data_IF_287439445513
#
_entry.id   IF_287439445513
#
_cell.length_a   1.000
_cell.length_b   1.000
_cell.length_c   1.000
_cell.angle_alpha   90.00
_cell.angle_beta   90.00
_cell.angle_gamma   90.00
#
_symmetry.space_group_name_H-M   'P 1'
#
loop_
_entity.id
_entity.type
_entity.pdbx_description
1 polymer ?
#
# COMPACT_ATOMS: atom_id res chain seq x y z
N UNK A 1 -22.20 7.32 1.94
CA UNK A 1 -21.49 6.74 2.67
C UNK A 1 -20.52 5.95 1.47
N UNK A 2 -21.16 5.24 0.52
CA UNK A 2 -20.99 3.75 -0.61
C UNK A 2 -19.63 5.48 -1.59
N UNK A 3 -20.00 6.23 -1.99
CA UNK A 3 -18.94 7.02 -2.60
C UNK A 3 -17.72 7.19 -2.41
N UNK A 4 -17.45 6.79 -0.67
CA UNK A 4 -16.10 7.13 -0.18
C UNK A 4 -15.20 5.66 -0.10
N UNK A 5 -15.58 4.87 -0.57
CA UNK A 5 -15.03 3.58 -0.26
C UNK A 5 -14.67 3.50 -1.90
N UNK A 6 -15.73 4.31 -3.00
CA UNK A 6 -15.21 3.64 -4.30
C UNK A 6 -13.52 4.05 -4.82
N UNK A 7 -13.30 5.03 -4.64
CA UNK A 7 -11.55 5.56 -4.11
C UNK A 7 -10.92 4.38 -3.64
N UNK A 8 -11.08 3.78 -2.84
CA UNK A 8 -10.42 3.07 -1.58
C UNK A 8 -10.48 1.75 -2.58
N UNK A 9 -11.62 0.91 -3.18
CA UNK A 9 -11.84 -0.46 -4.06
C UNK A 9 -11.24 0.03 -5.41
N UNK A 10 -11.27 0.75 -6.14
CA UNK A 10 -10.49 1.09 -7.32
C UNK A 10 -9.12 1.16 -7.11
N UNK A 11 -8.14 2.24 -5.70
CA UNK A 11 -6.64 2.19 -5.46
C UNK A 11 -7.01 0.93 -5.10
N UNK A 12 -6.89 -0.22 -4.33
CA UNK A 12 -6.99 -1.34 -4.29
C UNK A 12 -6.97 -2.19 -5.70
N UNK A 13 -7.57 -2.33 -6.42
CA UNK A 13 -7.81 -3.00 -8.12
C UNK A 13 -6.20 -2.40 -8.52
N UNK A 14 -5.77 -1.08 -8.39
CA UNK A 14 -4.90 -1.00 -8.98
C UNK A 14 -3.58 -1.74 -8.67
N UNK A 15 -3.47 -1.77 -7.31
CA UNK A 15 -2.67 -2.63 -6.55
C UNK A 15 -2.30 -3.64 -6.80
N UNK A 16 -3.71 -4.48 -6.62
CA UNK A 16 -3.49 -5.93 -6.98
C UNK A 16 -2.90 -6.16 -8.35
N UNK A 17 -3.68 -5.01 -9.55
CA UNK A 17 -3.09 -5.19 -10.60
C UNK A 17 -1.66 -5.01 -11.08
N UNK A 18 -1.25 -3.97 -10.45
CA UNK A 18 0.56 -4.08 -10.37
C UNK A 18 1.12 -4.87 -9.83
N UNK A 19 0.72 -5.84 -8.68
CA UNK A 19 1.08 -6.58 -7.89
C UNK A 19 1.43 -8.39 -8.83
N UNK A 20 0.51 -8.28 -9.51
CA UNK A 20 0.06 -9.11 -10.50
C UNK A 20 1.46 -9.01 -11.67
N UNK A 21 2.15 -7.91 -12.16
CA UNK A 21 2.89 -7.69 -13.16
C UNK A 21 4.35 -8.62 -12.47
N UNK A 22 4.88 -9.93 -12.86
CA UNK A 22 5.73 -10.03 -12.78
C UNK A 22 7.12 -8.94 -13.47
N UNK A 23 8.13 -9.24 -12.48
CA UNK A 23 9.32 -8.34 -12.67
C UNK A 23 9.86 -7.42 -14.18
N UNK A 24 9.30 -6.27 -13.93
CA UNK A 24 9.68 -5.07 -14.73
C UNK A 24 10.89 -5.00 -15.09
N UNK A 25 11.89 -5.91 -15.51
CA UNK A 25 13.31 -5.55 -15.84
C UNK A 25 13.50 -4.36 -16.80
N UNK A 26 13.82 -3.53 -16.05
CA UNK A 26 14.17 -1.91 -16.49
C UNK A 26 15.78 -1.86 -16.69
N UNK A 27 16.61 -2.93 -16.80
CA UNK A 27 17.71 -3.25 -17.18
C UNK A 27 18.61 -2.28 -15.92
N UNK A 28 18.12 -1.68 -14.74
CA UNK A 28 18.97 -1.30 -13.63
C UNK A 28 19.23 -2.28 -12.24
N UNK A 29 19.28 -3.23 -12.63
CA UNK A 29 19.57 -4.59 -11.76
C UNK A 29 19.19 -4.29 -10.09
N UNK A 30 20.17 -4.34 -9.39
CA UNK A 30 19.65 -4.22 -7.89
C UNK A 30 18.61 -2.67 -7.81
N UNK A 31 18.50 -1.98 -8.51
CA UNK A 31 17.82 -0.37 -8.33
C UNK A 31 16.89 -0.91 -8.49
N UNK A 32 15.84 -2.21 -9.17
CA UNK A 32 14.26 -2.29 -9.67
C UNK A 32 13.80 -3.01 -8.39
N UNK A 33 14.97 -3.92 -7.56
CA UNK A 33 13.96 -4.04 -6.35
C UNK A 33 14.06 -2.78 -5.42
N UNK A 34 14.30 -1.91 -5.53
CA UNK A 34 14.64 -0.66 -4.73
C UNK A 34 13.57 0.30 -4.70
N UNK A 35 13.50 0.36 -5.86
CA UNK A 35 12.60 1.05 -6.86
C UNK A 35 10.87 0.61 -6.58
N UNK A 36 10.57 -0.42 -6.82
CA UNK A 36 9.35 -1.65 -6.32
C UNK A 36 9.36 -1.41 -4.71
N UNK A 37 9.83 -1.54 -4.07
CA UNK A 37 9.66 -1.24 -2.71
C UNK A 37 9.28 0.37 -2.67
N UNK A 38 10.10 0.88 -3.06
CA UNK A 38 9.45 2.69 -2.79
C UNK A 38 8.23 2.69 -3.42
N UNK A 39 7.70 2.18 -4.71
CA UNK A 39 6.17 2.30 -4.96
C UNK A 39 4.99 1.81 -4.31
N UNK A 40 5.58 0.48 -3.85
CA UNK A 40 4.46 -0.62 -2.90
C UNK A 40 4.43 0.28 -1.72
N UNK A 41 5.64 1.02 -0.47
CA UNK A 41 5.05 1.52 -0.04
C UNK A 41 4.45 3.02 -0.28
N UNK A 42 4.42 3.32 -1.37
CA UNK A 42 3.70 4.95 -1.72
C UNK A 42 2.28 4.36 -2.15
N UNK A 43 1.87 3.03 -2.67
CA UNK A 43 0.44 2.58 -3.34
C UNK A 43 0.19 2.63 -1.31
N UNK A 44 0.36 1.90 -0.68
CA UNK A 44 0.04 1.79 0.65
C UNK A 44 0.22 3.00 1.59
N UNK A 45 0.56 3.92 1.26
CA UNK A 45 0.37 5.42 2.07
C UNK A 45 -0.83 5.58 1.45
N UNK A 46 -1.37 5.72 0.03
CA UNK A 46 -2.24 6.29 -0.71
C UNK A 46 -3.45 5.55 -0.33
N UNK A 47 -3.24 4.33 0.31
CA UNK A 47 -4.64 3.31 0.68
C UNK A 47 -4.79 3.48 1.81
N UNK A 48 -3.74 3.76 2.57
CA UNK A 48 -4.29 4.30 4.36
C UNK A 48 -5.01 5.85 4.25
N UNK A 49 -4.37 6.33 3.54
CA UNK A 49 -5.49 7.94 3.35
C UNK A 49 -6.49 7.56 3.05
N UNK A 50 -6.82 7.15 2.17
CA UNK A 50 -8.11 6.34 1.25
C UNK A 50 -8.72 6.07 2.71
N UNK A 51 -8.92 5.22 3.19
CA UNK A 51 -9.20 4.40 4.09
C UNK A 51 -9.60 5.37 5.60
N UNK A 52 -7.97 6.17 5.89
CA UNK A 52 -8.87 6.93 6.88
C UNK A 52 -9.99 7.55 6.58
N UNK A 53 -10.41 8.55 5.30
CA UNK A 53 -11.12 9.27 4.72
C UNK A 53 -13.22 8.23 5.07
N UNK A 54 -12.65 7.15 4.66
CA UNK A 54 -13.35 5.93 4.61
C UNK A 54 -14.64 5.44 5.72
N UNK A 55 -13.30 4.69 6.80
CA UNK A 55 -13.45 4.79 7.97
C UNK A 55 -13.52 5.65 9.49
N UNK A 56 -12.81 6.82 9.22
CA UNK A 56 -13.15 7.85 9.83
C UNK A 56 -12.03 7.88 11.12
N UNK A 57 -11.06 6.67 11.03
CA UNK A 57 -10.48 6.10 12.32
C UNK A 57 -9.13 5.50 11.60
N UNK A 58 -8.07 6.34 12.07
CA UNK A 58 -6.47 5.53 12.09
C UNK A 58 -6.60 3.93 12.47
N UNK A 59 -6.73 3.81 13.66
CA UNK A 59 -6.62 2.66 13.69
C UNK A 59 -7.57 1.64 12.84
N UNK A 60 -8.63 1.58 12.55
CA UNK A 60 -9.40 1.10 11.65
C UNK A 60 -8.90 0.84 10.43
N UNK A 61 -8.10 2.41 10.04
CA UNK A 61 -7.57 2.33 8.57
C UNK A 61 -6.20 1.41 8.40
N UNK A 62 -5.35 1.79 9.45
CA UNK A 62 -3.97 1.04 9.70
C UNK A 62 -4.66 -0.76 9.65
N UNK A 63 -5.16 -0.88 10.48
CA UNK A 63 -5.83 -2.93 10.58
C UNK A 63 -6.07 -3.30 8.88
N UNK A 64 -7.17 -2.26 8.34
CA UNK A 64 -7.48 -2.78 6.76
C UNK A 64 -6.61 -2.93 5.63
N UNK A 65 -5.39 -1.61 5.72
CA UNK A 65 -4.24 -1.57 4.74
C UNK A 65 -3.41 -2.44 4.91
N UNK A 66 -2.85 -2.67 6.52
CA UNK A 66 -2.01 -4.24 7.19
C UNK A 66 -2.56 -5.24 6.49
N UNK A 67 -4.27 -5.65 6.39
CA UNK A 67 -4.78 -6.62 6.64
C UNK A 67 -4.50 -6.79 4.51
N UNK A 68 -4.89 -5.58 4.00
CA UNK A 68 -4.69 -5.53 2.50
C UNK A 68 -3.00 -5.99 2.12
N UNK A 69 -2.35 -5.64 2.76
CA UNK A 69 -1.19 -5.82 2.40
C UNK A 69 -0.58 -7.46 2.97
N UNK A 70 -1.69 -7.97 3.50
CA UNK A 70 -0.78 -9.67 3.75
C UNK A 70 -1.50 -10.65 2.73
N UNK A 71 -2.86 -9.81 1.85
CA UNK A 71 -3.66 -10.72 0.82
C UNK A 71 -2.70 -10.16 -0.38
N UNK A 72 -2.36 -9.00 -0.47
CA UNK A 72 -1.10 -8.62 -1.82
C UNK A 72 0.12 -9.93 -1.83
N UNK A 73 0.24 -9.94 -0.43
CA UNK A 73 2.07 -10.61 -0.51
C UNK A 73 1.75 -12.21 -0.71
N UNK A 74 0.51 -12.39 -0.44
CA UNK A 74 -0.10 -13.70 -0.57
C UNK A 74 -0.57 -13.92 -2.25
N UNK A 75 -0.98 -13.01 -2.32
CA UNK A 75 -1.24 -13.27 -4.08
C UNK A 75 0.00 -13.26 -4.88
N UNK A 76 0.89 -12.18 -4.50
CA UNK A 76 2.73 -12.38 -5.60
C UNK A 76 3.08 -14.04 -5.18
N UNK A 77 2.78 -14.55 -3.90
CA UNK A 77 3.09 -15.99 -4.10
C UNK A 77 3.02 -17.10 -4.77
N UNK A 78 1.62 -16.28 -5.70
CA UNK A 78 1.21 -17.22 -6.90
C UNK A 78 1.79 -16.70 -8.75
N UNK A 79 2.17 -16.05 -8.13
CA UNK A 79 3.47 -15.07 -9.79
C UNK A 79 4.29 -16.07 -9.57
N UNK A 80 4.84 -16.31 -10.48
CA UNK A 80 5.61 -17.12 -10.93
C UNK A 80 6.92 -15.81 -11.15
N UNK A 81 8.20 -17.05 -10.51
CA UNK A 81 9.52 -15.85 -10.27
C UNK A 81 9.35 -14.89 -9.13
N UNK A 82 8.13 -14.41 -8.15
CA UNK A 82 8.17 -13.64 -6.84
C UNK A 82 8.60 -14.93 -6.22
N UNK A 83 9.93 -14.36 -4.92
CA UNK A 83 9.84 -14.41 -3.66
C UNK A 83 8.69 -14.00 -2.53
N UNK A 84 8.11 -14.06 -2.09
CA UNK A 84 7.04 -13.54 -1.10
C UNK A 84 7.77 -13.33 0.04
N UNK A 85 7.95 -12.53 0.97
CA UNK A 85 9.10 -12.72 2.03
C UNK A 85 8.11 -11.49 3.18
N UNK A 86 7.64 -12.18 4.52
CA UNK A 86 6.99 -11.12 5.71
C UNK A 86 7.85 -10.11 6.02
N UNK A 87 8.98 -9.50 5.46
CA UNK A 87 9.65 -8.58 5.25
C UNK A 87 8.43 -7.31 4.71
N UNK A 88 7.87 -7.54 3.75
CA UNK A 88 7.74 -6.95 2.36
C UNK A 88 6.25 -6.37 3.51
N UNK A 89 5.84 -7.14 4.32
CA UNK A 89 4.65 -6.20 4.75
C UNK A 89 4.83 -5.48 5.90
N UNK A 90 6.27 -6.04 6.24
CA UNK A 90 6.58 -4.64 7.42
C UNK A 90 6.94 -3.51 6.82
N UNK A 91 7.98 -3.69 5.69
CA UNK A 91 7.99 -2.27 4.65
C UNK A 91 6.62 -1.65 4.12
N UNK A 92 5.80 -2.55 3.67
CA UNK A 92 4.49 -1.45 3.59
C UNK A 92 3.83 -1.29 4.45
N UNK A 93 3.88 -1.42 6.14
CA UNK A 93 3.35 -0.91 7.32
C UNK A 93 4.12 0.58 7.29
N UNK A 94 5.20 0.82 7.39
CA UNK A 94 5.85 1.73 7.05
C UNK A 94 5.65 3.06 5.92
N UNK A 95 4.92 2.52 4.88
CA UNK A 95 4.22 3.51 4.14
C UNK A 95 3.11 3.28 4.45
N UNK A 96 2.45 2.78 5.29
CA UNK A 96 0.85 3.68 5.71
C UNK A 96 1.16 4.02 7.06
N UNK A 97 2.23 4.11 7.80
CA UNK A 97 2.62 5.00 9.07
C UNK A 97 3.37 6.02 8.39
N UNK A 98 3.62 6.48 7.65
CA UNK A 98 4.00 7.75 6.58
C UNK A 98 2.94 8.43 6.17
N UNK A 99 1.87 7.85 5.88
CA UNK A 99 0.58 7.92 4.86
C UNK A 99 -0.21 8.63 6.50
N UNK A 100 -0.41 8.25 7.03
CA UNK A 100 -1.17 8.77 8.10
C UNK A 100 -0.25 9.97 9.09
N UNK A 101 0.74 9.70 9.44
CA UNK A 101 1.40 10.39 9.80
C UNK A 101 1.60 11.85 9.07
N UNK A 102 1.12 12.12 7.78
CA UNK A 102 1.36 13.13 6.91
C UNK A 102 -0.32 13.74 7.42
N UNK A 103 -1.21 12.94 7.33
CA UNK A 103 -2.46 13.18 7.20
C UNK A 103 -2.70 13.98 8.34
N UNK A 104 -2.23 13.19 9.71
CA UNK A 104 -2.48 14.15 11.22
C UNK A 104 -1.68 15.43 11.38
N UNK A 105 -0.06 15.39 10.72
CA UNK A 105 0.38 16.93 10.52
C UNK A 105 -0.44 18.10 9.79
N UNK A 106 -1.12 18.06 8.58
CA UNK A 106 -2.39 18.44 7.95
C UNK A 106 -3.44 19.02 8.37
N UNK A 107 -3.77 18.24 9.50
CA UNK A 107 -4.80 18.80 10.82
C UNK A 107 -4.23 19.38 11.48
N UNK A 108 -2.98 19.15 12.38
CA UNK A 108 -2.36 20.24 13.64
C UNK A 108 -2.29 21.38 13.52
N UNK A 109 -2.13 21.82 11.45
CA UNK A 109 -1.77 23.22 11.19
C UNK A 109 -3.25 23.92 10.79
N UNK A 110 -4.08 23.52 10.81
CA UNK A 110 -5.26 23.88 10.72
C UNK A 110 -6.68 24.65 11.88
N UNK A 111 -5.61 24.73 12.88
CA UNK A 111 -6.32 25.66 14.13
C UNK A 111 -5.88 26.68 14.30
#
# INVERSE_FOLDING_TARGET
MASRWLPVLVWAGVIFTLSSIPSLNSGLGGWDYVLRKLAHMAEYAILALLLVRATGSYAWAFALAVAYACTDEVHQLFVRGRHGSPLDVGIDAIGVLAGLTLKLRRWSTGS
#
